data_IF_335386006913
#
_entry.id   IF_335386006913
#
_cell.length_a   1.000
_cell.length_b   1.000
_cell.length_c   1.000
_cell.angle_alpha   90.00
_cell.angle_beta   90.00
_cell.angle_gamma   90.00
#
_symmetry.space_group_name_H-M   'P 1'
#
loop_
_entity.id
_entity.type
_entity.pdbx_description
1 polymer ?
#
# COMPACT_ATOMS: atom_id res chain seq x y z
N UNK A 1 -25.21 82.21 5.23
CA UNK A 1 -24.68 82.04 4.15
C UNK A 1 -23.38 81.34 4.86
N UNK A 2 -23.15 79.78 3.96
CA UNK A 2 -22.98 79.78 2.92
C UNK A 2 -22.59 77.62 2.42
N UNK A 3 -23.48 77.27 2.08
CA UNK A 3 -23.84 76.36 1.55
C UNK A 3 -22.98 75.85 0.38
N UNK A 4 -21.39 75.67 0.39
CA UNK A 4 -20.66 75.18 -0.95
C UNK A 4 -19.78 73.82 -0.60
N UNK A 5 -19.65 72.71 0.30
CA UNK A 5 -18.76 71.87 0.75
C UNK A 5 -19.38 70.74 0.12
N UNK A 6 -20.24 70.31 -1.15
CA UNK A 6 -20.76 68.75 -1.42
C UNK A 6 -20.44 68.49 -2.81
N UNK A 7 -19.13 67.51 -2.94
CA UNK A 7 -19.00 66.69 -4.17
C UNK A 7 -17.36 66.75 -4.68
N UNK A 8 -16.14 66.24 -4.51
CA UNK A 8 -15.52 66.50 -4.98
C UNK A 8 -14.18 64.94 -4.45
N UNK A 9 -14.56 63.97 -4.74
CA UNK A 9 -13.85 62.67 -3.83
C UNK A 9 -14.02 61.58 -4.24
N UNK A 10 -15.22 60.94 -4.85
CA UNK A 10 -15.18 60.09 -5.39
C UNK A 10 -15.28 59.38 -6.49
N UNK A 11 -14.42 60.02 -7.46
CA UNK A 11 -13.68 59.37 -8.93
C UNK A 11 -12.56 59.02 -9.18
N UNK A 12 -11.29 58.92 -8.54
CA UNK A 12 -10.66 58.32 -9.19
C UNK A 12 -9.86 57.12 -8.57
N UNK A 13 -10.94 56.05 -7.60
CA UNK A 13 -10.93 54.80 -7.42
C UNK A 13 -11.51 54.24 -8.03
N UNK A 14 -12.45 54.20 -8.52
CA UNK A 14 -12.98 53.52 -9.47
C UNK A 14 -12.35 53.36 -10.89
N UNK A 15 -11.66 54.54 -11.80
CA UNK A 15 -11.33 54.36 -12.34
C UNK A 15 -9.79 53.54 -12.56
N UNK A 16 -9.35 53.09 -11.77
CA UNK A 16 -7.89 52.23 -11.63
C UNK A 16 -8.59 50.91 -11.50
N UNK A 17 -9.88 50.60 -10.51
CA UNK A 17 -10.07 49.49 -10.66
C UNK A 17 -10.98 48.93 -12.15
N UNK A 18 -11.32 49.71 -13.06
CA UNK A 18 -12.14 49.67 -14.35
C UNK A 18 -11.14 49.24 -15.37
N UNK A 19 -9.61 50.25 -15.07
CA UNK A 19 -8.80 49.83 -15.74
C UNK A 19 -8.03 48.35 -15.50
N UNK A 20 -7.91 48.23 -14.45
CA UNK A 20 -6.95 46.59 -13.35
C UNK A 20 -8.07 45.43 -13.96
N UNK A 21 -9.47 45.59 -14.38
CA UNK A 21 -9.94 44.65 -14.60
C UNK A 21 -10.05 44.31 -16.27
N UNK A 22 -10.22 45.58 -16.98
CA UNK A 22 -10.21 45.54 -18.52
C UNK A 22 -8.85 44.72 -18.73
N UNK A 23 -7.16 45.00 -18.09
CA UNK A 23 -6.35 44.69 -18.59
C UNK A 23 -6.13 43.26 -18.02
N UNK A 24 -6.78 42.81 -17.10
CA UNK A 24 -6.86 41.22 -16.76
C UNK A 24 -7.66 40.61 -17.71
N UNK A 25 -8.86 40.90 -18.11
CA UNK A 25 -9.86 40.71 -19.63
C UNK A 25 -9.33 40.74 -21.16
N UNK A 26 -8.07 41.48 -21.25
CA UNK A 26 -7.66 41.59 -22.28
C UNK A 26 -6.44 40.40 -22.14
N UNK A 27 -5.44 40.47 -21.24
CA UNK A 27 -4.79 39.18 -20.81
C UNK A 27 -5.01 38.24 -20.54
N UNK A 28 -6.73 37.75 -20.61
CA UNK A 28 -7.03 36.29 -20.50
C UNK A 28 -7.76 35.83 -22.10
N UNK A 29 -8.21 37.21 -22.66
CA UNK A 29 -8.51 36.92 -24.08
C UNK A 29 -7.48 36.62 -25.27
N UNK A 30 -6.38 37.17 -24.83
CA UNK A 30 -5.06 37.25 -25.59
C UNK A 30 -4.43 34.99 -25.15
N UNK A 31 -4.54 35.42 -23.91
CA UNK A 31 -4.18 33.90 -23.56
C UNK A 31 -5.02 32.81 -24.09
N UNK A 32 -5.91 32.77 -24.18
CA UNK A 32 -7.45 32.66 -24.92
C UNK A 32 -7.25 32.13 -26.41
N UNK A 33 -7.36 33.25 -27.13
CA UNK A 33 -6.45 33.43 -28.45
C UNK A 33 -5.60 32.96 -28.69
N UNK A 34 -4.39 32.91 -27.67
CA UNK A 34 -2.86 32.25 -28.42
C UNK A 34 -3.32 30.52 -27.68
N UNK A 35 -3.91 30.12 -27.05
CA UNK A 35 -4.29 28.54 -26.82
C UNK A 35 -5.26 28.10 -27.71
N UNK A 36 -5.90 28.94 -28.23
CA UNK A 36 -6.87 28.55 -28.76
C UNK A 36 -6.90 28.24 -30.91
N UNK A 37 -5.26 28.22 -31.20
CA UNK A 37 -4.49 28.46 -32.29
C UNK A 37 -4.70 26.97 -32.21
N UNK A 38 -4.79 26.23 -33.90
CA UNK A 38 -4.65 24.89 -34.17
C UNK A 38 -3.41 24.35 -33.72
N UNK A 39 -2.49 25.14 -33.96
CA UNK A 39 -0.81 24.40 -33.40
C UNK A 39 -0.92 24.20 -32.08
N UNK A 40 -1.50 24.93 -31.43
CA UNK A 40 -1.54 24.82 -30.09
C UNK A 40 -2.56 24.01 -29.28
N UNK A 41 -3.44 23.73 -29.82
CA UNK A 41 -4.78 23.01 -29.02
C UNK A 41 -4.25 21.52 -29.02
N UNK A 42 -3.58 20.22 -29.46
CA UNK A 42 -3.07 19.54 -28.92
C UNK A 42 -1.84 19.55 -27.29
N UNK A 43 -1.45 20.94 -27.60
CA UNK A 43 0.11 20.88 -26.32
C UNK A 43 -1.13 21.69 -25.47
N UNK A 44 -2.00 22.22 -25.36
CA UNK A 44 -3.10 23.23 -24.46
C UNK A 44 -4.15 21.53 -23.76
N UNK A 45 -4.46 20.78 -24.47
CA UNK A 45 -5.63 19.98 -24.46
C UNK A 45 -4.45 18.62 -23.82
N UNK A 46 -3.11 18.12 -24.07
CA UNK A 46 -2.40 17.10 -23.46
C UNK A 46 -2.31 17.98 -21.87
N UNK A 47 -1.93 19.06 -21.80
CA UNK A 47 -1.76 19.75 -20.39
C UNK A 47 -2.53 19.60 -19.80
N UNK A 48 -3.93 20.01 -20.16
CA UNK A 48 -5.03 20.27 -19.50
C UNK A 48 -5.66 18.63 -19.04
N UNK A 49 -5.55 17.39 -19.48
CA UNK A 49 -5.19 16.22 -19.33
C UNK A 49 -4.63 15.81 -18.33
N UNK A 50 -3.36 16.49 -18.56
CA UNK A 50 -2.23 15.59 -17.67
C UNK A 50 -2.70 16.76 -15.79
N UNK A 51 -2.77 17.80 -15.85
CA UNK A 51 -3.34 18.59 -14.70
C UNK A 51 -4.98 17.87 -14.13
N UNK A 52 -5.57 17.41 -14.75
CA UNK A 52 -6.92 17.12 -14.92
C UNK A 52 -6.60 15.58 -13.79
N UNK A 53 -5.99 14.79 -14.27
CA UNK A 53 -5.30 13.88 -14.05
C UNK A 53 -4.32 13.81 -12.78
N UNK A 54 -3.27 14.68 -12.66
CA UNK A 54 -2.54 15.13 -11.38
C UNK A 54 -3.44 15.62 -10.20
N UNK A 55 -4.32 16.47 -10.56
CA UNK A 55 -5.55 16.87 -9.59
C UNK A 55 -6.70 15.47 -9.21
N UNK A 56 -6.69 14.24 -10.09
CA UNK A 56 -7.39 13.18 -9.72
C UNK A 56 -6.81 12.25 -8.85
N UNK A 57 -5.83 12.22 -9.14
CA UNK A 57 -4.62 11.50 -8.48
C UNK A 57 -4.13 12.02 -7.22
N UNK A 58 -4.14 12.89 -7.13
CA UNK A 58 -3.60 13.90 -5.39
C UNK A 58 -5.23 13.70 -4.81
N UNK A 59 -5.93 14.25 -5.74
CA UNK A 59 -7.42 14.02 -4.64
C UNK A 59 -7.88 12.24 -4.05
N UNK A 60 -7.75 11.83 -4.81
CA UNK A 60 -8.20 10.52 -4.49
C UNK A 60 -6.81 9.54 -3.78
N UNK A 61 -6.15 10.00 -3.81
CA UNK A 61 -4.74 9.40 -3.32
C UNK A 61 -5.40 9.72 -1.57
N UNK A 62 -5.25 11.63 -1.18
CA UNK A 62 -5.86 12.16 -0.40
C UNK A 62 -6.77 11.59 0.67
N UNK A 63 -7.71 10.88 -0.05
CA UNK A 63 -9.17 10.48 0.30
C UNK A 63 -8.26 8.78 0.59
N UNK A 64 -7.78 8.26 -0.05
CA UNK A 64 -7.64 6.76 0.28
C UNK A 64 -7.00 7.33 1.84
N UNK A 65 -6.22 7.85 1.81
CA UNK A 65 -4.72 7.85 3.04
C UNK A 65 -5.75 8.15 4.29
N UNK A 66 -6.83 9.31 3.95
CA UNK A 66 -7.77 10.00 5.34
C UNK A 66 -8.53 8.83 5.92
N UNK A 67 -8.97 8.23 4.84
CA UNK A 67 -10.16 6.68 4.81
C UNK A 67 -9.23 6.31 6.12
N UNK A 68 -7.94 5.40 5.61
CA UNK A 68 -7.40 4.79 6.55
C UNK A 68 -7.39 5.37 7.78
N UNK A 69 -6.49 6.32 8.25
CA UNK A 69 -6.30 7.06 8.98
C UNK A 69 -7.95 7.19 9.98
N UNK A 70 -9.34 7.33 9.66
CA UNK A 70 -10.17 7.36 10.13
C UNK A 70 -11.18 5.80 10.83
N UNK A 71 -10.85 5.11 9.09
CA UNK A 71 -11.42 3.68 9.42
C UNK A 71 -10.27 3.16 10.73
N UNK A 72 -10.93 2.85 11.68
CA UNK A 72 -10.10 2.08 12.96
C UNK A 72 -10.06 0.53 12.37
N UNK A 73 -8.85 0.15 12.63
CA UNK A 73 -9.34 -2.13 12.61
C UNK A 73 -10.40 -2.14 13.13
N UNK A 74 -10.62 -2.97 12.30
CA UNK A 74 -12.47 -3.91 12.99
C UNK A 74 -11.57 -4.47 14.46
N UNK A 75 -12.08 -4.30 15.47
CA UNK A 75 -11.77 -4.70 16.66
C UNK A 75 -12.27 -5.98 16.66
N UNK A 76 -11.03 -7.01 17.02
CA UNK A 76 -11.72 -8.44 16.78
C UNK A 76 -13.00 -8.82 17.41
N UNK A 77 -13.93 -9.05 16.65
CA UNK A 77 -15.24 -9.83 17.51
C UNK A 77 -14.79 -10.87 18.16
N UNK A 78 -14.90 -10.59 19.46
CA UNK A 78 -14.68 -11.66 20.61
C UNK A 78 -15.82 -12.59 20.40
N UNK A 79 -17.29 -12.66 19.72
CA UNK A 79 -17.50 -13.45 19.84
C UNK A 79 -17.82 -14.37 17.78
N UNK A 80 -17.18 -15.66 18.48
CA UNK A 80 -16.98 -16.30 17.34
C UNK A 80 -17.73 -16.32 16.35
N UNK A 81 -18.28 -16.08 15.34
CA UNK A 81 -18.77 -16.50 13.95
C UNK A 81 -18.44 -17.76 13.64
N UNK A 82 -19.58 -18.51 12.65
CA UNK A 82 -19.28 -19.62 12.30
C UNK A 82 -18.10 -19.24 10.97
N UNK A 83 -17.23 -20.09 10.80
CA UNK A 83 -15.97 -20.16 10.25
C UNK A 83 -16.38 -19.24 8.83
N UNK A 84 -15.95 -18.38 8.88
CA UNK A 84 -15.89 -17.83 7.58
C UNK A 84 -14.56 -17.53 6.79
N UNK A 85 -15.16 -17.43 5.69
CA UNK A 85 -13.76 -17.21 4.91
C UNK A 85 -12.93 -16.46 5.24
N UNK A 86 -11.53 -16.88 5.29
CA UNK A 86 -10.40 -15.36 5.06
C UNK A 86 -9.19 -15.56 4.17
N UNK A 87 -8.80 -15.02 3.83
CA UNK A 87 -7.98 -15.17 2.76
C UNK A 87 -6.32 -13.89 2.78
N UNK A 88 -5.64 -14.27 3.18
CA UNK A 88 -4.45 -13.53 3.84
C UNK A 88 -3.15 -13.79 2.25
N UNK A 89 -2.42 -13.07 2.26
CA UNK A 89 -1.22 -13.00 1.63
C UNK A 89 0.26 -12.34 2.43
N UNK A 90 0.86 -12.94 1.96
CA UNK A 90 2.24 -13.25 2.72
C UNK A 90 3.41 -12.58 2.17
N UNK A 91 4.00 -11.71 1.83
CA UNK A 91 4.89 -11.38 1.39
C UNK A 91 5.92 -12.19 1.71
N UNK A 92 6.93 -12.55 1.27
CA UNK A 92 8.05 -13.45 1.95
C UNK A 92 9.23 -13.21 1.42
N UNK A 93 9.80 -12.15 2.55
CA UNK A 93 11.03 -11.33 2.14
C UNK A 93 12.29 -12.27 2.15
N UNK A 94 13.82 -11.97 1.34
CA UNK A 94 14.48 -13.23 1.19
C UNK A 94 15.36 -12.84 2.67
N UNK A 95 15.62 -14.69 2.49
CA UNK A 95 16.42 -15.10 3.53
C UNK A 95 15.50 -14.55 4.96
N UNK A 96 16.82 -14.17 5.83
CA UNK A 96 16.16 -14.11 7.23
C UNK A 96 14.51 -13.49 7.49
N UNK A 97 13.99 -12.65 6.73
CA UNK A 97 12.98 -12.11 6.81
C UNK A 97 11.91 -13.31 5.85
N UNK A 98 12.15 -14.32 5.61
CA UNK A 98 11.32 -15.20 5.15
C UNK A 98 10.95 -16.31 6.83
N UNK A 99 11.97 -15.92 7.01
CA UNK A 99 12.03 -17.02 8.52
C UNK A 99 11.36 -16.38 9.41
N UNK A 100 11.22 -14.95 9.51
CA UNK A 100 10.87 -14.16 10.83
C UNK A 100 9.78 -14.13 10.50
N UNK A 101 8.70 -14.16 8.82
CA UNK A 101 7.51 -14.03 9.02
C UNK A 101 6.66 -15.06 8.74
N UNK A 102 7.33 -16.34 8.32
CA UNK A 102 6.69 -17.41 8.77
C UNK A 102 6.67 -17.97 10.41
N UNK A 103 7.38 -17.22 11.18
CA UNK A 103 7.57 -17.67 12.56
C UNK A 103 6.53 -16.13 13.70
N UNK A 104 6.17 -15.61 12.55
CA UNK A 104 5.08 -14.14 13.26
C UNK A 104 4.04 -14.96 12.77
N UNK A 105 3.96 -15.87 11.93
CA UNK A 105 2.69 -16.92 11.10
C UNK A 105 2.06 -17.96 12.12
N UNK A 106 3.43 -18.47 13.12
CA UNK A 106 3.62 -19.69 13.84
C UNK A 106 3.04 -18.85 15.28
N UNK A 107 1.64 -19.65 15.24
CA UNK A 107 0.84 -18.90 16.77
C UNK A 107 0.41 -20.17 17.46
N UNK A 108 0.97 -21.40 16.58
CA UNK A 108 0.39 -22.92 17.16
C UNK A 108 -0.91 -22.97 16.67
N UNK A 109 -1.70 -22.52 16.07
CA UNK A 109 -3.36 -22.23 16.01
C UNK A 109 -2.94 -23.66 14.67
N UNK A 110 -4.01 -24.30 14.76
CA UNK A 110 -4.00 -25.31 13.57
C UNK A 110 -5.45 -25.63 12.74
N UNK A 111 -6.72 -24.76 13.00
CA UNK A 111 -7.84 -25.10 12.67
C UNK A 111 -8.19 -24.11 11.38
N UNK A 112 -7.35 -24.19 10.17
CA UNK A 112 -7.66 -23.56 9.64
C UNK A 112 -8.34 -24.25 8.18
N UNK A 113 -9.63 -24.31 8.23
CA UNK A 113 -10.06 -25.28 7.20
C UNK A 113 -10.84 -24.20 6.38
N UNK A 114 -11.04 -23.16 6.72
CA UNK A 114 -11.39 -22.01 5.59
C UNK A 114 -10.83 -20.99 5.59
N UNK A 115 -9.57 -20.52 5.93
CA UNK A 115 -8.12 -19.95 5.71
C UNK A 115 -7.74 -20.92 4.57
N UNK A 116 -7.45 -19.50 3.30
CA UNK A 116 -6.49 -19.22 2.42
C UNK A 116 -5.21 -18.59 2.68
N UNK A 117 -4.28 -19.14 2.15
CA UNK A 117 -3.11 -18.91 2.47
C UNK A 117 -2.25 -17.91 1.33
N UNK A 118 -2.38 -17.29 0.75
CA UNK A 118 -1.41 -16.70 -0.55
C UNK A 118 0.29 -16.65 0.03
N UNK A 119 1.22 -17.21 -0.67
CA UNK A 119 2.58 -16.71 -0.68
C UNK A 119 3.34 -15.95 -1.69
N UNK A 120 4.02 -14.67 -1.69
CA UNK A 120 4.56 -14.33 -2.31
C UNK A 120 5.71 -14.33 -2.24
N UNK A 121 6.80 -15.24 -3.41
CA UNK A 121 7.60 -15.65 -3.10
C UNK A 121 8.57 -14.33 -4.23
N UNK A 122 10.24 -14.39 -3.84
CA UNK A 122 11.02 -13.43 -4.58
C UNK A 122 11.36 -14.19 -5.56
N UNK A 123 12.09 -14.22 -7.08
CA UNK A 123 12.66 -14.56 -8.30
C UNK A 123 14.16 -15.42 -7.66
N UNK A 124 14.42 -16.10 -7.90
CA UNK A 124 15.84 -16.82 -7.52
C UNK A 124 16.21 -17.23 -5.97
N UNK A 125 15.23 -16.66 -4.70
CA UNK A 125 15.00 -17.24 -3.88
C UNK A 125 14.67 -18.15 -3.49
N UNK A 126 15.54 -19.47 -3.37
CA UNK A 126 15.12 -21.04 -3.01
C UNK A 126 15.39 -21.35 -2.20
N UNK A 127 15.96 -20.29 -1.00
CA UNK A 127 15.92 -20.67 0.35
C UNK A 127 14.52 -20.25 0.92
N UNK A 128 14.09 -19.11 0.48
CA UNK A 128 12.95 -18.98 1.17
C UNK A 128 12.01 -19.77 0.68
N UNK A 129 12.08 -20.53 -0.86
CA UNK A 129 10.91 -21.60 -1.32
C UNK A 129 10.94 -22.79 0.08
N UNK A 130 12.29 -22.95 0.30
CA UNK A 130 12.59 -24.22 1.12
C UNK A 130 12.10 -23.73 2.68
N UNK A 131 12.38 -23.08 3.34
CA UNK A 131 11.80 -22.74 4.93
C UNK A 131 10.33 -22.71 4.19
N UNK A 132 9.72 -22.32 2.96
CA UNK A 132 8.03 -22.69 3.11
C UNK A 132 7.61 -23.30 3.21
N UNK A 133 8.36 -24.86 2.48
CA UNK A 133 7.73 -25.95 2.30
C UNK A 133 8.16 -26.63 3.35
N UNK A 134 8.98 -26.31 4.20
CA UNK A 134 9.43 -26.78 5.70
C UNK A 134 7.99 -26.16 7.11
N UNK A 135 8.22 -25.17 6.41
CA UNK A 135 6.54 -24.70 7.14
C UNK A 135 5.55 -25.39 7.30
N UNK A 136 5.10 -25.35 5.62
CA UNK A 136 3.77 -25.91 5.69
C UNK A 136 3.57 -27.41 5.67
N UNK A 137 5.04 -27.48 5.90
CA UNK A 137 4.88 -29.74 6.21
C UNK A 137 4.78 -29.47 7.55
N UNK A 138 5.32 -29.07 8.24
CA UNK A 138 5.34 -28.91 9.97
C UNK A 138 3.67 -28.11 10.45
N UNK A 139 3.36 -27.46 9.81
CA UNK A 139 1.98 -27.22 10.05
C UNK A 139 0.99 -28.03 9.33
N UNK A 140 1.30 -29.12 8.58
CA UNK A 140 0.00 -30.22 8.26
C UNK A 140 0.23 -31.60 8.94
N UNK A 141 1.38 -31.30 9.97
CA UNK A 141 1.60 -32.66 10.51
C UNK A 141 1.28 -31.91 11.67
N UNK A 142 1.45 -31.17 12.43
CA UNK A 142 0.69 -30.42 13.64
C UNK A 142 -1.05 -30.56 13.56
N UNK A 143 -2.02 -30.15 12.29
CA UNK A 143 -2.76 -30.60 12.24
C UNK A 143 -3.71 -31.67 12.46
N UNK A 144 -2.66 -32.40 11.74
CA UNK A 144 -3.12 -34.29 11.36
C UNK A 144 -2.98 -34.99 12.75
N UNK A 145 -2.01 -33.99 13.47
CA UNK A 145 -2.11 -34.72 14.86
C UNK A 145 -3.12 -34.33 16.08
N UNK A 146 -3.40 -33.10 16.11
CA UNK A 146 -4.71 -32.22 16.67
C UNK A 146 -6.22 -32.81 15.97
N UNK A 147 -6.38 -33.74 14.66
CA UNK A 147 -7.18 -34.18 13.89
C UNK A 147 -8.01 -32.55 13.54
N UNK A 148 -7.28 -31.46 12.84
CA UNK A 148 -7.67 -30.13 12.18
C UNK A 148 -7.11 -29.91 10.64
N UNK A 149 -7.57 -29.10 10.02
CA UNK A 149 -7.22 -29.28 8.06
C UNK A 149 -6.28 -27.52 8.47
N UNK A 150 -5.42 -28.11 7.90
CA UNK A 150 -4.12 -26.56 7.78
C UNK A 150 -5.02 -25.70 6.39
N UNK A 151 -5.84 -26.09 6.24
CA UNK A 151 -6.54 -25.12 5.31
C UNK A 151 -5.58 -25.39 3.43
N UNK A 152 -5.93 -23.90 2.91
CA UNK A 152 -5.35 -24.12 1.91
C UNK A 152 -4.83 -23.24 1.26
N UNK A 153 -3.39 -22.99 0.32
CA UNK A 153 -2.36 -22.49 -0.04
C UNK A 153 -2.00 -22.34 -1.25
N UNK A 154 -1.69 -21.04 -2.00
CA UNK A 154 -0.95 -21.15 -2.98
C UNK A 154 0.18 -20.20 -3.59
N UNK A 155 0.92 -19.99 -4.23
CA UNK A 155 2.68 -19.48 -4.02
C UNK A 155 2.85 -19.26 -5.64
N UNK A 156 2.99 -17.94 -5.30
CA UNK A 156 3.66 -17.11 -6.74
C UNK A 156 4.95 -16.52 -6.39
N UNK A 157 5.46 -16.27 -7.59
CA UNK A 157 7.06 -15.69 -8.10
C UNK A 157 6.78 -14.69 -8.52
N UNK A 158 7.48 -13.52 -7.92
CA UNK A 158 7.51 -12.46 -8.62
C UNK A 158 8.61 -11.86 -8.76
N UNK A 159 9.13 -11.01 -9.66
CA UNK A 159 10.57 -10.44 -10.13
C UNK A 159 10.76 -9.60 -8.69
N UNK A 160 12.21 -9.87 -8.46
CA UNK A 160 12.71 -8.96 -7.34
C UNK A 160 12.85 -7.67 -7.60
N UNK A 161 12.65 -6.75 -6.51
CA UNK A 161 12.35 -4.90 -6.96
C UNK A 161 14.24 -4.88 -7.20
N UNK A 162 14.82 -5.32 -6.84
CA UNK A 162 16.10 -4.90 -6.73
C UNK A 162 17.02 -6.16 -6.58
N UNK A 163 18.13 -6.43 -7.73
CA UNK A 163 19.03 -7.73 -7.55
C UNK A 163 20.34 -7.09 -6.41
N UNK A 164 20.43 -7.81 -5.86
CA UNK A 164 22.01 -7.72 -5.09
C UNK A 164 22.94 -6.96 -6.17
N UNK A 165 23.97 -5.94 -5.54
CA UNK A 165 24.88 -5.09 -6.43
C UNK A 165 24.20 -4.86 -7.23
N UNK A 166 22.58 -4.78 -7.83
CA UNK A 166 22.37 -3.70 -8.83
C UNK A 166 22.77 -2.09 -8.38
N UNK A 167 22.82 -1.28 -9.32
CA UNK A 167 22.92 0.18 -9.67
C UNK A 167 21.97 0.61 -9.03
N UNK A 168 21.58 1.28 -7.83
CA UNK A 168 20.84 2.54 -7.88
C UNK A 168 20.00 3.73 -8.99
N UNK A 169 20.76 3.60 -9.96
CA UNK A 169 20.19 4.15 -10.84
C UNK A 169 19.42 3.59 -11.94
N UNK A 170 19.47 2.08 -12.44
CA UNK A 170 18.79 0.57 -12.90
C UNK A 170 17.71 0.44 -11.76
N UNK A 171 17.41 0.51 -10.53
CA UNK A 171 16.41 -0.10 -9.67
C UNK A 171 15.20 0.55 -9.82
N UNK A 172 15.13 1.89 -10.21
CA UNK A 172 13.54 2.09 -10.92
C UNK A 172 13.25 1.07 -12.08
N UNK A 173 13.57 0.98 -12.67
CA UNK A 173 13.22 -0.37 -14.10
C UNK A 173 12.84 -1.47 -13.43
N UNK A 174 13.72 -2.17 -12.24
CA UNK A 174 13.59 -3.63 -11.81
C UNK A 174 12.11 -3.38 -10.93
N UNK A 175 11.78 -2.00 -10.02
CA UNK A 175 11.09 -2.18 -9.20
C UNK A 175 9.63 -2.24 -10.39
N UNK A 176 9.84 -0.85 -11.07
CA UNK A 176 8.67 -0.97 -12.04
C UNK A 176 8.02 -2.35 -12.77
N UNK A 177 9.09 -3.49 -12.99
CA UNK A 177 8.70 -4.36 -13.61
C UNK A 177 8.64 -5.65 -12.53
N UNK A 178 8.81 -5.61 -11.01
CA UNK A 178 8.40 -5.89 -10.28
C UNK A 178 7.06 -5.00 -9.31
N UNK A 179 6.56 -4.43 -9.71
CA UNK A 179 4.93 -4.20 -9.90
C UNK A 179 4.09 -4.74 -10.54
N UNK A 180 4.31 -4.48 -12.12
CA UNK A 180 3.73 -5.16 -12.84
C UNK A 180 3.22 -6.96 -12.48
N UNK A 181 4.82 -7.33 -12.11
CA UNK A 181 4.32 -8.84 -11.86
C UNK A 181 3.52 -9.03 -10.68
N UNK A 182 3.68 -7.90 -9.55
CA UNK A 182 3.06 -8.36 -8.59
C UNK A 182 1.26 -7.67 -8.40
N UNK A 183 1.25 -7.07 -9.92
CA UNK A 183 -0.62 -6.51 -10.05
C UNK A 183 -1.06 -7.65 -11.22
N UNK A 184 -0.20 -8.37 -11.67
CA UNK A 184 -0.86 -9.59 -12.21
C UNK A 184 -0.83 -10.75 -11.01
N UNK A 185 -0.34 -11.14 -9.66
CA UNK A 185 -0.58 -12.06 -8.99
C UNK A 185 -1.27 -11.40 -8.11
N UNK A 186 -1.82 -10.20 -7.91
CA UNK A 186 -2.69 -9.82 -7.19
C UNK A 186 -4.23 -10.16 -7.76
N UNK A 187 -4.12 -9.78 -9.11
CA UNK A 187 -5.80 -9.98 -9.73
C UNK A 187 -5.89 -10.69 -10.08
N UNK A 188 -4.56 -12.01 -9.94
CA UNK A 188 -4.90 -13.41 -9.92
C UNK A 188 -6.33 -14.08 -9.32
N UNK A 189 -7.21 -14.65 -9.77
CA UNK A 189 -7.90 -15.24 -8.64
C UNK A 189 -7.18 -16.80 -7.95
N UNK A 190 -7.63 -16.51 -6.76
CA UNK A 190 -7.48 -17.93 -5.64
C UNK A 190 -7.49 -19.23 -6.41
N UNK A 191 -6.86 -20.48 -5.91
CA UNK A 191 -7.72 -21.44 -6.12
C UNK A 191 -9.38 -21.68 -6.27
N UNK A 192 -9.64 -22.97 -7.13
CA UNK A 192 -11.09 -22.94 -7.13
C UNK A 192 -11.54 -23.79 -5.67
N UNK A 193 -10.78 -23.54 -4.38
CA UNK A 193 -11.38 -23.69 -3.13
C UNK A 193 -12.86 -22.78 -2.64
N UNK A 194 -13.48 -23.37 -1.57
CA UNK A 194 -14.86 -23.04 -1.29
C UNK A 194 -14.50 -21.33 -0.68
N UNK A 195 -13.53 -21.14 -0.15
CA UNK A 195 -12.92 -19.57 0.37
C UNK A 195 -12.63 -18.44 -0.43
N UNK A 196 -11.66 -19.30 -1.79
CA UNK A 196 -11.58 -18.48 -3.11
C UNK A 196 -12.93 -18.20 -3.67
N UNK A 197 -13.55 -18.81 -3.98
CA UNK A 197 -14.89 -18.60 -4.32
C UNK A 197 -15.81 -17.55 -4.04
N UNK A 198 -15.58 -17.58 -2.82
CA UNK A 198 -16.18 -16.52 -1.80
C UNK A 198 -15.34 -15.41 -1.55
N UNK A 199 -14.46 -15.17 -1.49
CA UNK A 199 -13.38 -13.72 -1.73
C UNK A 199 -12.22 -13.95 -3.11
N UNK A 200 -12.92 -13.22 -3.86
CA UNK A 200 -12.16 -13.13 -4.67
C UNK A 200 -10.51 -12.40 -5.19
N UNK A 201 -10.25 -11.67 -3.83
CA UNK A 201 -9.18 -10.42 -3.64
C UNK A 201 -8.43 -10.74 -1.90
N UNK A 202 -7.13 -11.09 -1.63
CA UNK A 202 -7.08 -11.32 -0.07
C UNK A 202 -7.57 -9.91 0.20
N UNK A 203 -8.09 -10.40 1.76
CA UNK A 203 -8.66 -9.14 3.29
C UNK A 203 -7.44 -8.46 2.93
N UNK A 204 -6.20 -8.99 3.33
CA UNK A 204 -5.15 -8.72 4.27
C UNK A 204 -3.73 -8.97 3.47
N UNK A 205 -2.81 -8.17 3.39
CA UNK A 205 -1.18 -7.96 2.63
C UNK A 205 -0.12 -8.42 3.78
N UNK A 206 0.64 -8.58 4.37
CA UNK A 206 1.79 -8.79 5.41
C UNK A 206 2.76 -8.79 4.80
N UNK A 207 3.98 -7.91 4.86
CA UNK A 207 5.16 -7.47 4.48
C UNK A 207 6.09 -7.48 5.82
N UNK A 208 7.46 -8.25 6.01
CA UNK A 208 8.26 -7.42 6.86
C UNK A 208 9.53 -7.63 5.95
N UNK A 209 9.48 -7.62 4.61
CA UNK A 209 10.82 -7.58 3.94
C UNK A 209 11.39 -6.28 2.86
N UNK A 210 12.08 -5.87 2.87
CA UNK A 210 12.36 -5.01 1.71
C UNK A 210 11.87 -4.63 0.48
N UNK A 211 12.01 -4.05 -0.34
CA UNK A 211 11.85 -3.79 -1.75
C UNK A 211 10.72 -4.26 -2.27
N UNK A 212 10.52 -5.16 -2.21
CA UNK A 212 9.37 -6.05 -2.66
C UNK A 212 8.30 -5.89 -1.76
N UNK A 213 8.33 -5.52 -0.59
CA UNK A 213 6.90 -5.14 0.21
C UNK A 213 6.36 -3.74 -0.10
N UNK A 214 7.31 -2.66 -0.44
CA UNK A 214 6.96 -1.90 -0.93
C UNK A 214 6.01 -1.57 -2.36
N UNK A 215 6.99 -2.24 -3.14
CA UNK A 215 6.43 -2.62 -4.40
C UNK A 215 4.82 -3.80 -4.51
N UNK A 216 4.42 -4.00 -3.43
CA UNK A 216 3.18 -4.69 -3.33
C UNK A 216 2.07 -3.82 -2.79
N UNK A 217 3.05 -2.97 -1.85
CA UNK A 217 1.75 -1.66 -1.06
C UNK A 217 1.71 -0.81 -2.36
N UNK A 218 2.31 -0.38 -3.00
CA UNK A 218 2.61 0.33 -4.21
C UNK A 218 1.17 -0.23 -5.23
N UNK A 219 1.80 -1.74 -5.74
CA UNK A 219 0.54 -2.43 -6.52
C UNK A 219 -0.58 -1.96 -5.95
N UNK A 220 -1.12 -2.45 -4.58
CA UNK A 220 -2.49 -2.68 -3.91
C UNK A 220 -3.11 -1.05 -3.45
N UNK A 221 -2.32 -0.20 -3.71
CA UNK A 221 -2.18 1.14 -3.42
C UNK A 221 -2.99 1.41 -4.92
N UNK A 222 -2.25 1.66 -5.53
CA UNK A 222 -2.84 1.95 -7.11
C UNK A 222 -4.22 0.98 -8.28
N UNK A 223 -4.40 -0.09 -7.57
CA UNK A 223 -5.60 -0.65 -7.79
C UNK A 223 -6.68 0.14 -6.97
N UNK A 224 -6.40 0.24 -5.83
CA UNK A 224 -7.66 1.47 -5.55
C UNK A 224 -7.58 2.49 -5.70
N UNK A 225 -6.24 3.15 -6.17
CA UNK A 225 -6.56 4.44 -7.20
C UNK A 225 -7.08 5.13 -7.98
N UNK A 226 -7.25 3.76 -9.08
CA UNK A 226 -8.10 3.76 -9.95
C UNK A 226 -8.89 2.81 -10.29
N UNK A 227 -9.69 2.73 -8.81
CA UNK A 227 -11.04 2.14 -8.07
C UNK A 227 -11.24 0.71 -9.15
N UNK A 228 -9.73 0.21 -9.49
CA UNK A 228 -10.21 -1.24 -10.04
C UNK A 228 -10.53 -2.31 -8.91
N UNK A 229 -9.92 -2.13 -7.58
CA UNK A 229 -10.62 -3.29 -6.38
C UNK A 229 -11.17 -2.25 -5.60
N UNK A 230 -11.99 -2.88 -4.63
CA UNK A 230 -12.93 -2.20 -3.82
C UNK A 230 -11.99 -1.42 -2.48
N UNK A 231 -12.43 -0.65 -2.00
CA UNK A 231 -11.56 -0.03 -0.94
C UNK A 231 -10.91 -0.67 0.65
N UNK A 232 -11.88 -2.12 0.64
CA UNK A 232 -11.96 -2.45 1.88
C UNK A 232 -11.50 -4.19 1.68
N UNK A 233 -10.97 -4.22 0.72
CA UNK A 233 -9.96 -5.16 0.45
C UNK A 233 -8.48 -5.13 -0.27
N UNK A 234 -7.36 -5.97 0.30
CA UNK A 234 -5.70 -5.56 0.02
C UNK A 234 -5.79 -5.25 1.32
N UNK A 235 -5.82 -5.40 2.44
CA UNK A 235 -5.08 -4.19 3.17
C UNK A 235 -3.71 -4.29 3.80
N UNK A 236 -2.99 -3.60 3.77
CA UNK A 236 -1.63 -3.87 3.56
C UNK A 236 -1.18 -3.17 5.43
N UNK A 237 -0.64 -4.02 5.67
CA UNK A 237 0.41 -4.39 7.31
C UNK A 237 1.50 -4.81 6.98
N UNK A 238 2.06 -3.51 6.93
CA UNK A 238 3.68 -3.72 7.45
C UNK A 238 4.27 -3.58 8.63
N UNK A 239 5.37 -4.88 9.15
CA UNK A 239 5.84 -5.09 10.32
C UNK A 239 7.32 -4.88 10.29
N UNK A 240 8.25 -3.65 10.72
CA UNK A 240 9.19 -2.72 10.66
C UNK A 240 10.08 -4.25 11.91
N UNK A 241 11.11 -5.28 11.28
CA UNK A 241 11.05 -6.61 12.16
C UNK A 241 13.01 -5.69 13.24
N UNK A 242 12.98 -7.00 14.03
CA UNK A 242 14.27 -7.01 14.55
C UNK A 242 15.24 -6.49 13.85
N UNK A 243 15.07 -7.07 12.84
CA UNK A 243 16.63 -6.52 11.58
C UNK A 243 16.83 -4.78 11.23
N UNK A 244 16.21 -4.08 12.32
CA UNK A 244 16.31 -2.50 12.43
C UNK A 244 15.80 -2.04 14.02
N UNK A 245 17.26 -1.92 15.02
CA UNK A 245 16.99 -1.66 16.24
C UNK A 245 17.07 -0.02 16.47
N UNK A 246 17.61 0.50 15.04
CA UNK A 246 17.86 1.88 15.60
C UNK A 246 17.35 3.18 14.93
N UNK A 247 16.96 2.50 13.77
CA UNK A 247 16.20 3.58 12.34
C UNK A 247 15.05 2.92 12.00
N UNK A 248 14.21 2.87 11.37
CA UNK A 248 12.91 2.51 10.33
C UNK A 248 13.78 2.14 9.30
N UNK A 249 13.24 1.02 8.25
CA UNK A 249 14.07 0.66 6.75
C UNK A 249 13.53 1.59 6.29
N UNK A 250 14.73 1.89 4.93
CA UNK A 250 14.13 2.26 3.80
C UNK A 250 12.72 2.60 3.15
N UNK A 251 11.96 1.22 3.31
CA UNK A 251 11.29 0.76 2.96
C UNK A 251 10.08 1.33 4.38
N UNK A 252 9.49 1.27 5.77
CA UNK A 252 9.18 1.55 6.53
C UNK A 252 8.87 3.18 6.48
N UNK A 253 10.52 3.70 6.21
CA UNK A 253 10.12 5.44 6.01
C UNK A 253 9.51 5.77 5.07
N UNK A 254 9.63 4.92 3.55
CA UNK A 254 8.68 5.34 2.30
C UNK A 254 7.25 5.08 2.62
N UNK A 255 6.97 3.74 3.36
CA UNK A 255 5.57 3.72 4.05
C UNK A 255 5.08 4.27 4.45
N UNK A 256 5.87 5.33 5.34
CA UNK A 256 5.17 5.78 6.82
C UNK A 256 4.91 7.20 5.69
N UNK A 257 5.97 8.05 4.97
CA UNK A 257 5.91 9.07 4.59
C UNK A 257 4.52 9.47 2.95
N UNK A 258 4.47 8.15 2.52
CA UNK A 258 3.70 8.04 1.58
C UNK A 258 2.01 7.36 1.83
N UNK A 259 1.99 6.81 3.29
CA UNK A 259 0.65 6.52 3.91
C UNK A 259 -0.08 5.62 3.15
N UNK A 260 0.56 4.70 2.55
CA UNK A 260 0.37 3.39 1.49
C UNK A 260 0.48 2.04 2.63
N UNK A 261 0.55 2.04 3.69
CA UNK A 261 0.56 0.77 4.39
C UNK A 261 -1.19 1.71 4.89
N UNK A 262 -1.55 -0.01 5.32
CA UNK A 262 -3.17 0.48 5.97
C UNK A 262 -2.73 0.24 7.80
N UNK A 263 -1.52 -0.51 7.78
CA UNK A 263 -0.69 -0.75 9.68
C UNK A 263 0.65 -0.74 8.92
N UNK A 264 1.20 -0.19 9.98
CA UNK A 264 2.79 0.18 9.81
C UNK A 264 2.95 -0.10 11.45
N UNK A 265 3.75 -1.74 11.88
CA UNK A 265 3.81 -1.72 13.49
C UNK A 265 5.14 -2.14 12.98
N UNK A 266 6.22 -1.65 14.87
CA UNK A 266 7.65 -1.57 14.92
C UNK A 266 7.83 -2.75 15.64
N UNK A 267 8.27 -3.64 15.91
CA UNK A 267 8.82 -4.47 16.92
C UNK A 267 10.03 -4.13 17.87
N UNK A 268 10.89 -3.13 17.54
CA UNK A 268 11.81 -2.35 18.34
C UNK A 268 10.94 -1.12 19.46
N UNK A 269 10.79 -1.57 20.51
CA UNK A 269 10.39 -0.08 21.37
C UNK A 269 10.62 1.10 21.17
N UNK A 270 12.07 1.19 20.75
CA UNK A 270 13.15 2.68 20.66
C UNK A 270 12.45 3.31 19.82
N UNK A 271 12.26 1.99 18.15
CA UNK A 271 12.25 2.53 17.47
C UNK A 271 11.01 2.86 17.29
N UNK A 272 9.67 2.46 17.57
CA UNK A 272 8.10 2.72 17.72
C UNK A 272 7.94 3.84 18.04
N UNK A 273 8.60 4.54 19.84
CA UNK A 273 8.50 5.60 19.95
C UNK A 273 9.32 6.29 19.33
N UNK A 274 10.20 6.64 19.00
CA UNK A 274 11.03 7.13 17.96
C UNK A 274 10.13 7.77 16.93
N UNK A 275 9.71 7.05 16.02
CA UNK A 275 8.39 7.62 14.98
C UNK A 275 7.13 7.60 15.61
N UNK A 276 6.50 7.41 16.95
CA UNK A 276 5.35 7.91 16.89
C UNK A 276 4.44 6.63 16.32
N UNK A 277 5.08 5.05 16.41
CA UNK A 277 4.30 4.01 15.88
C UNK A 277 3.86 2.95 17.02
N UNK A 278 2.84 2.11 16.41
CA UNK A 278 2.27 1.14 17.52
C UNK A 278 3.94 0.15 17.45
N UNK A 279 4.22 -0.38 18.91
CA UNK A 279 5.41 -1.20 19.04
C UNK A 279 4.45 -2.72 19.14
N UNK A 280 4.83 -3.18 18.20
CA UNK A 280 4.33 -4.80 17.80
C UNK A 280 4.80 -5.44 18.77
N UNK A 281 6.23 -5.41 19.58
CA UNK A 281 6.92 -6.00 20.59
C UNK A 281 7.38 -7.69 19.96
N UNK A 282 7.57 -8.80 20.64
CA UNK A 282 8.37 -10.21 20.48
C UNK A 282 6.59 -10.49 19.92
N UNK A 283 6.45 -10.58 18.48
CA UNK A 283 5.88 -11.15 17.88
C UNK A 283 6.36 -12.31 17.55
N UNK A 284 7.48 -12.56 17.45
CA UNK A 284 8.51 -14.04 16.37
C UNK A 284 7.91 -14.59 18.22
N UNK A 285 6.79 -14.99 18.34
CA UNK A 285 7.08 -16.98 19.66
C UNK A 285 6.82 -17.73 18.93
N UNK A 286 7.67 -18.68 18.96
CA UNK A 286 8.17 -19.72 17.95
C UNK A 286 7.10 -20.88 19.03
N UNK A 287 5.84 -20.83 19.06
CA UNK A 287 5.11 -21.83 20.28
C UNK A 287 5.20 -23.04 19.67
N UNK A 288 5.91 -23.32 18.26
CA UNK A 288 6.03 -24.55 17.88
C UNK A 288 7.89 -25.09 17.99
N UNK A 289 8.30 -24.63 18.61
CA UNK A 289 9.56 -24.87 18.96
C UNK A 289 9.22 -25.50 19.95
N UNK A 290 9.76 -27.03 20.21
CA UNK A 290 10.10 -28.20 20.99
C UNK A 290 11.04 -27.56 21.90
N UNK A 291 11.55 -27.62 22.94
CA UNK A 291 13.09 -27.27 23.00
C UNK A 291 13.82 -28.45 22.93
N UNK A 292 14.75 -28.80 21.80
CA UNK A 292 15.35 -29.72 21.85
C UNK A 292 16.33 -29.77 22.91
#
# INVERSE_FOLDING_TARGET
MSASAMRRSSGHGGAAAAAAAAAGSILSGLVFARLSHPSNLFGTTSLAIAVSMAVFVATRHAQLVRHRRVVGWPERRTSVPAVAPDYCLFVLGSGGHTKEMLMMMDDGFCDLQSFHRRYLLSSGDRVSSHQLQDYEARLTSLCRAEGTEPGSYDVHTVMRARRVYQSLLTTPLTAIACVLSVLSVLLSPPPANATGRQLPYPTLVFSNGPGTGFCVALAAHLLKMFCVVPENVMRFVYIESWARISTLSLTGRLLLCSGMADALYVQHKKVAAKYGLPCAGEMVLNSRRLDE
#
